data_IF_168699801210
#
_entry.id   IF_168699801210
#
_cell.length_a   1.000
_cell.length_b   1.000
_cell.length_c   1.000
_cell.angle_alpha   90.00
_cell.angle_beta   90.00
_cell.angle_gamma   90.00
#
_symmetry.space_group_name_H-M   'P 1'
#
loop_
_entity.id
_entity.type
_entity.pdbx_description
1 polymer ?
#
# COMPACT_ATOMS: atom_id res chain seq x y z
N UNK A 1 -9.77 -2.61 -13.94
CA UNK A 1 -8.35 -3.83 -12.96
C UNK A 1 -8.50 -2.89 -11.41
N UNK A 2 -8.81 -3.85 -10.69
CA UNK A 2 -8.43 -3.88 -8.96
C UNK A 2 -6.73 -3.88 -8.83
N UNK A 3 -6.20 -3.16 -8.35
CA UNK A 3 -5.05 -2.55 -7.45
C UNK A 3 -4.70 -3.06 -6.38
N UNK A 4 -4.17 -3.38 -5.69
CA UNK A 4 -3.53 -3.76 -4.05
C UNK A 4 -2.31 -2.64 -3.80
N UNK A 5 -2.55 -1.84 -2.65
CA UNK A 5 -1.29 -1.17 -2.66
C UNK A 5 -0.72 -1.10 -0.73
N UNK A 6 0.74 -2.52 -0.84
CA UNK A 6 1.08 -2.09 0.93
C UNK A 6 1.40 -0.74 1.27
N UNK A 7 0.95 -0.21 2.12
CA UNK A 7 1.25 1.16 2.82
C UNK A 7 1.86 0.71 4.57
N UNK A 8 1.65 -0.74 4.34
CA UNK A 8 1.89 -1.13 5.94
C UNK A 8 3.27 0.16 6.81
N UNK A 9 4.35 -0.06 5.64
CA UNK A 9 5.80 0.78 5.83
C UNK A 9 6.24 2.28 5.98
N UNK A 10 4.96 2.56 5.31
CA UNK A 10 4.98 3.99 5.16
C UNK A 10 4.59 5.04 5.98
N UNK A 11 5.58 5.28 7.28
CA UNK A 11 4.83 5.99 8.65
C UNK A 11 5.29 7.68 7.84
N UNK A 12 6.29 7.82 7.65
CA UNK A 12 6.39 9.34 7.29
C UNK A 12 7.86 9.70 6.37
N UNK A 13 8.03 10.80 6.05
CA UNK A 13 8.89 11.46 5.13
C UNK A 13 8.62 10.96 3.10
N UNK A 14 9.32 10.97 2.38
CA UNK A 14 9.31 11.32 1.35
C UNK A 14 8.03 9.78 0.44
N UNK A 15 8.53 8.61 1.35
CA UNK A 15 7.32 7.46 1.40
C UNK A 15 5.59 7.93 1.30
N UNK A 16 5.43 8.39 2.80
CA UNK A 16 4.19 8.80 2.86
C UNK A 16 3.58 9.64 2.19
N UNK A 17 4.43 10.87 1.68
CA UNK A 17 4.37 11.89 0.86
C UNK A 17 4.03 11.72 -0.75
N UNK A 18 4.70 10.49 -1.11
CA UNK A 18 4.37 10.16 -2.06
C UNK A 18 3.35 9.35 -2.69
N UNK A 19 2.64 8.32 -1.81
CA UNK A 19 1.41 7.73 -1.59
C UNK A 19 0.70 9.30 -1.79
N UNK A 20 0.48 9.97 -0.71
CA UNK A 20 -0.48 10.81 -0.70
C UNK A 20 -0.22 11.57 -1.99
N UNK A 21 0.13 11.75 -2.48
CA UNK A 21 0.37 12.92 -3.85
C UNK A 21 -0.06 11.92 -4.71
N UNK A 22 -0.13 11.08 -5.07
CA UNK A 22 -0.22 10.37 -6.24
C UNK A 22 -1.66 9.96 -5.63
N UNK A 23 -2.33 9.21 -4.80
CA UNK A 23 -3.47 9.31 -4.55
C UNK A 23 -4.51 10.31 -4.78
N UNK A 24 -4.13 11.62 -4.33
CA UNK A 24 -4.35 12.69 -4.74
C UNK A 24 -5.05 13.38 -5.98
N UNK A 25 -4.09 12.73 -6.95
CA UNK A 25 -3.95 13.14 -8.60
C UNK A 25 -4.48 12.03 -9.34
N UNK A 26 -4.81 10.89 -8.73
CA UNK A 26 -5.37 9.36 -9.36
C UNK A 26 -6.88 9.81 -9.21
N UNK A 27 -7.23 9.34 -10.33
CA UNK A 27 -9.35 9.29 -10.35
C UNK A 27 -9.50 7.77 -11.27
N UNK A 28 -10.04 7.15 -10.92
CA UNK A 28 -10.84 6.05 -11.42
C UNK A 28 -11.45 6.30 -13.03
N UNK A 29 -12.13 7.29 -12.99
CA UNK A 29 -12.91 7.72 -14.69
C UNK A 29 -11.45 8.12 -15.25
N UNK A 30 -10.43 8.37 -15.36
CA UNK A 30 -9.34 8.95 -16.18
C UNK A 30 -8.08 7.52 -16.08
N UNK A 31 -8.31 6.57 -15.99
CA UNK A 31 -7.33 5.43 -15.56
C UNK A 31 -7.90 4.04 -16.10
N UNK A 32 -7.14 2.70 -16.25
CA UNK A 32 -7.41 1.77 -16.67
C UNK A 32 -7.75 1.00 -14.68
N UNK A 33 -7.21 1.64 -14.12
CA UNK A 33 -7.63 1.10 -12.66
C UNK A 33 -8.69 1.46 -12.37
N UNK A 34 -10.10 0.24 -12.07
CA UNK A 34 -11.41 0.80 -11.22
C UNK A 34 -11.43 1.12 -9.90
N UNK A 35 -10.08 0.50 -9.41
CA UNK A 35 -10.16 0.65 -7.77
C UNK A 35 -9.00 0.31 -6.93
N UNK A 36 -8.37 1.21 -5.90
CA UNK A 36 -7.19 0.73 -5.12
C UNK A 36 -7.85 0.02 -3.75
N UNK A 37 -7.37 -0.98 -3.38
CA UNK A 37 -6.97 -1.06 -1.92
C UNK A 37 -5.78 -1.42 -1.44
N UNK A 38 -5.30 -0.23 -0.05
CA UNK A 38 -4.44 0.19 0.33
C UNK A 38 -4.81 0.07 2.04
N UNK A 39 -3.74 -0.86 2.38
CA UNK A 39 -3.63 -1.54 3.67
C UNK A 39 -2.59 -0.36 4.17
N UNK A 40 -2.99 0.67 5.43
CA UNK A 40 -1.75 1.48 5.91
C UNK A 40 -2.53 1.35 7.32
N UNK A 41 -1.39 1.84 8.05
CA UNK A 41 -1.45 2.46 9.44
C UNK A 41 -2.78 3.60 9.99
N UNK A 42 -3.33 3.26 11.46
CA UNK A 42 -4.03 4.37 11.13
C UNK A 42 -4.34 5.80 10.77
N UNK A 43 -2.98 6.33 11.60
CA UNK A 43 -2.53 7.78 11.11
C UNK A 43 -2.10 8.39 9.76
N UNK A 44 -1.62 7.02 9.12
CA UNK A 44 -1.71 7.12 7.26
C UNK A 44 -3.11 7.26 6.36
N UNK A 45 -3.77 6.36 7.14
CA UNK A 45 -5.45 5.80 6.44
C UNK A 45 -6.35 7.46 6.95
N UNK A 46 -5.71 8.36 7.78
CA UNK A 46 -6.56 9.57 8.73
C UNK A 46 -6.04 10.77 7.48
N UNK A 47 -4.64 10.55 6.72
CA UNK A 47 -4.17 11.78 5.70
C UNK A 47 -4.40 11.65 4.67
N UNK A 48 -5.14 9.85 4.12
CA UNK A 48 -5.07 9.77 2.90
C UNK A 48 -6.53 10.15 2.15
N UNK A 49 -6.30 10.76 1.10
CA UNK A 49 -7.82 11.36 0.20
C UNK A 49 -8.79 10.24 0.17
N UNK A 50 -9.95 10.10 0.16
CA UNK A 50 -11.46 9.36 0.20
C UNK A 50 -12.11 9.58 -0.72
N UNK A 51 -11.34 9.10 -1.77
CA UNK A 51 -12.86 9.52 -3.05
C UNK A 51 -13.28 7.90 -3.89
N UNK A 52 -13.88 8.06 -4.81
CA UNK A 52 -14.42 6.80 -5.56
C UNK A 52 -13.28 6.22 -6.43
N UNK A 53 -13.12 4.96 -6.28
CA UNK A 53 -12.32 4.19 -6.44
C UNK A 53 -11.27 3.66 -5.22
N UNK A 54 -11.54 4.51 -4.33
CA UNK A 54 -10.22 4.27 -3.23
C UNK A 54 -10.88 3.32 -2.41
N UNK A 55 -10.41 2.18 -1.70
CA UNK A 55 -10.68 1.56 -0.73
C UNK A 55 -9.42 1.46 0.53
N UNK A 56 -9.94 1.98 1.69
CA UNK A 56 -8.79 2.16 2.60
C UNK A 56 -9.31 1.26 4.15
N UNK A 57 -8.15 0.27 3.99
CA UNK A 57 -8.38 -1.10 5.10
C UNK A 57 -7.37 -0.49 5.72
N UNK A 58 -7.68 -0.03 7.38
CA UNK A 58 -6.79 0.11 8.63
C UNK A 58 -6.38 -1.25 9.02
N UNK A 59 -5.09 -0.98 9.12
CA UNK A 59 -4.51 -2.70 9.55
C UNK A 59 -3.68 -2.38 11.34
N UNK A 60 -4.66 -3.06 11.90
CA UNK A 60 -4.29 -2.52 13.75
C UNK A 60 -2.88 -3.49 13.76
N UNK A 61 -2.42 -4.63 13.30
CA UNK A 61 -0.87 -4.90 13.76
C UNK A 61 0.23 -4.40 13.14
N UNK A 62 0.23 -3.65 12.32
CA UNK A 62 1.10 -2.61 11.82
C UNK A 62 1.70 -0.87 12.69
N UNK A 63 0.19 -1.82 14.04
CA UNK A 63 0.63 0.17 14.56
C UNK A 63 1.46 -0.62 15.66
N UNK A 64 1.75 -1.52 15.83
CA UNK A 64 2.19 -2.09 17.07
C UNK A 64 3.98 -2.43 17.17
N UNK A 65 4.45 -3.31 16.95
CA UNK A 65 6.13 -3.75 16.63
C UNK A 65 6.44 -4.17 15.44
N UNK A 66 7.65 -3.78 15.29
CA UNK A 66 8.32 -3.68 13.59
C UNK A 66 8.21 -5.55 13.12
N UNK A 67 8.24 -6.15 13.85
CA UNK A 67 8.61 -7.91 13.79
C UNK A 67 6.44 -7.64 13.97
N UNK A 68 5.64 -7.21 14.15
CA UNK A 68 4.07 -8.15 14.24
C UNK A 68 3.69 -7.30 12.39
N UNK A 69 4.29 -5.85 12.36
CA UNK A 69 4.14 -5.63 10.84
C UNK A 69 5.11 -6.60 9.89
N UNK A 70 6.50 -6.72 9.64
CA UNK A 70 6.83 -7.55 8.81
C UNK A 70 6.02 -9.16 8.65
N UNK A 71 5.45 -10.13 9.75
CA UNK A 71 4.97 -11.25 9.53
C UNK A 71 3.29 -10.84 8.72
N UNK A 72 2.87 -9.25 9.19
CA UNK A 72 1.71 -9.56 7.99
C UNK A 72 1.95 -8.92 7.05
N UNK A 73 2.97 -8.48 6.65
CA UNK A 73 3.89 -8.24 5.11
C UNK A 73 4.03 -9.73 4.45
N UNK A 74 4.71 -10.39 4.76
CA UNK A 74 5.16 -11.81 4.67
C UNK A 74 4.32 -12.77 4.58
N UNK A 75 3.38 -12.62 5.63
CA UNK A 75 2.10 -14.27 5.89
C UNK A 75 1.19 -13.50 5.43
N UNK A 76 0.27 -12.59 6.17
CA UNK A 76 -0.80 -11.96 6.13
C UNK A 76 -1.34 -11.94 4.84
N UNK A 77 -0.96 -10.30 4.73
CA UNK A 77 -1.16 -9.06 3.50
C UNK A 77 -1.13 -10.37 2.02
N UNK A 78 -0.51 -11.41 2.03
CA UNK A 78 -0.23 -11.72 0.39
C UNK A 78 -1.68 -12.80 0.34
N UNK A 79 -2.18 -13.71 1.38
CA UNK A 79 -3.41 -14.71 1.24
C UNK A 79 -4.42 -13.11 1.02
N UNK A 80 -4.63 -12.07 1.57
CA UNK A 80 -5.45 -11.17 1.50
C UNK A 80 -5.70 -10.46 -0.11
N UNK A 81 -4.49 -10.29 -0.56
CA UNK A 81 -4.38 -9.79 -1.16
C UNK A 81 -4.47 -10.20 -2.81
N UNK A 82 -4.58 -12.16 -2.88
CA UNK A 82 -5.32 -12.62 -3.72
C UNK A 82 -6.69 -12.55 -4.02
N UNK A 83 -7.24 -12.12 -3.23
CA UNK A 83 -8.78 -12.05 -3.55
C UNK A 83 -9.28 -10.63 -3.81
N UNK A 84 -8.41 -9.84 -2.93
CA UNK A 84 -8.91 -8.66 -3.23
C UNK A 84 -8.84 -7.44 -4.38
N UNK A 85 -7.40 -8.33 -4.82
CA UNK A 85 -6.96 -7.27 -6.40
C UNK A 85 -6.23 -8.39 -7.58
N UNK A 86 -5.97 -7.55 -8.78
CA UNK A 86 -5.22 -8.19 -9.67
C UNK A 86 -4.01 -8.17 -10.25
N UNK A 87 -3.46 -6.96 -9.46
CA UNK A 87 -1.82 -6.81 -9.70
C UNK A 87 -1.78 -5.71 -7.78
N UNK A 88 -0.48 -6.30 -7.54
CA UNK A 88 0.03 -6.27 -6.22
C UNK A 88 0.69 -5.08 -6.15
N UNK A 89 1.03 -3.70 -5.76
CA UNK A 89 2.76 -3.11 -5.44
C UNK A 89 2.82 -2.89 -3.96
N UNK A 90 3.97 -2.84 -3.88
CA UNK A 90 4.50 -2.80 -3.00
C UNK A 90 5.77 -1.98 -2.66
N UNK A 91 5.26 -0.36 -2.55
CA UNK A 91 6.32 0.85 -2.54
C UNK A 91 7.59 0.69 -1.14
N UNK A 92 7.43 0.11 -0.37
CA UNK A 92 8.20 -0.18 0.72
C UNK A 92 9.17 -0.88 0.55
N UNK A 93 9.28 -2.10 -0.67
CA UNK A 93 9.92 -2.92 -0.96
C UNK A 93 9.73 -4.25 -0.28
N UNK A 94 9.31 -4.56 0.71
CA UNK A 94 9.06 -6.08 1.23
C UNK A 94 7.56 -6.08 1.30
N UNK A 95 7.77 -7.07 0.57
CA UNK A 95 6.25 -8.28 0.23
C UNK A 95 6.91 -9.68 0.45
N UNK A 96 5.61 -10.24 0.83
CA UNK A 96 5.79 -12.12 1.27
C UNK A 96 5.66 -12.78 -0.78
N UNK A 97 5.05 -13.97 -0.35
CA UNK A 97 4.86 -14.63 -2.09
C UNK A 97 3.94 -14.47 -2.46
N UNK A 98 3.67 -13.74 -3.62
CA UNK A 98 2.03 -13.16 -4.09
C UNK A 98 1.83 -13.96 -5.11
N UNK A 99 0.52 -14.50 -5.13
CA UNK A 99 0.18 -15.33 -6.66
C UNK A 99 -0.47 -14.07 -7.05
N UNK A 100 -0.81 -12.85 -6.95
CA UNK A 100 -1.13 -11.71 -8.07
C UNK A 100 0.34 -11.43 -8.65
N UNK A 101 0.13 -10.88 -9.78
CA UNK A 101 1.66 -9.98 -10.54
C UNK A 101 1.85 -9.28 -9.10
N UNK A 102 3.06 -9.22 -8.49
CA UNK A 102 4.01 -7.95 -7.53
C UNK A 102 4.77 -6.96 -8.34
N UNK A 103 4.36 -5.67 -8.09
CA UNK A 103 5.15 -5.20 -8.48
C UNK A 103 6.30 -4.03 -7.61
N UNK A 104 6.92 -3.95 -7.31
CA UNK A 104 7.75 -3.22 -6.30
C UNK A 104 8.88 -1.89 -6.78
N UNK A 105 8.01 -1.47 -5.61
CA UNK A 105 8.22 0.29 -6.10
C UNK A 105 9.60 1.08 -5.25
N UNK A 106 10.55 1.77 -6.03
CA UNK A 106 11.57 2.40 -5.19
C UNK A 106 11.37 3.70 -5.22
N UNK A 107 10.68 4.36 -4.05
CA UNK A 107 10.17 5.90 -4.54
C UNK A 107 10.54 6.49 -3.23
N UNK A 108 11.84 6.51 -2.73
CA UNK A 108 12.61 7.52 -1.63
C UNK A 108 14.10 6.92 -1.47
N UNK A 109 14.57 6.42 -2.44
CA UNK A 109 15.98 6.21 -1.99
C UNK A 109 16.91 7.44 -1.85
N UNK A 110 17.46 7.57 -0.63
CA UNK A 110 18.72 8.36 -0.56
C UNK A 110 19.68 8.02 -0.92
N UNK A 111 20.15 8.68 -2.11
CA UNK A 111 21.68 8.64 -2.69
C UNK A 111 22.89 8.86 -1.62
N UNK A 112 23.27 7.59 -1.41
CA UNK A 112 24.12 7.44 -0.55
C UNK A 112 24.65 8.64 1.02
N UNK A 113 24.70 7.73 2.30
CA UNK A 113 25.12 8.35 3.31
C UNK A 113 26.76 8.43 3.09
#
# INVERSE_FOLDING_TARGET
MRCGIDASNLISGGGSNHIRNVLRNWSCDHSDIDSLVIWASKELCATLPKHKGINLITVPEINTTSSNRFLWQINKLPRIAENECDVFFAPGGIAGRHTVPLISMCRNMLPFT
#
